data_IF_642434546829
#
_entry.id   IF_642434546829
#
_cell.length_a   1.000
_cell.length_b   1.000
_cell.length_c   1.000
_cell.angle_alpha   90.00
_cell.angle_beta   90.00
_cell.angle_gamma   90.00
#
_symmetry.space_group_name_H-M   'P 1'
#
loop_
_entity.id
_entity.type
_entity.pdbx_description
1 polymer ?
#
# COMPACT_ATOMS: atom_id res chain seq x y z
N UNK A 1 -19.00 11.23 2.12
CA UNK A 1 -18.30 9.79 2.49
C UNK A 1 -18.98 8.88 1.46
N UNK A 2 -18.02 8.20 0.63
CA UNK A 2 -18.72 7.17 -0.27
C UNK A 2 -19.30 5.70 0.45
N UNK A 3 -18.66 5.51 1.58
CA UNK A 3 -19.43 4.27 2.06
C UNK A 3 -21.13 4.87 2.84
N UNK A 4 -20.66 5.72 3.68
CA UNK A 4 -22.05 5.66 4.39
C UNK A 4 -22.93 6.22 3.35
N UNK A 5 -23.32 6.85 1.77
CA UNK A 5 -24.48 6.18 0.73
C UNK A 5 -24.50 4.92 0.29
N UNK A 6 -22.99 4.40 0.47
CA UNK A 6 -23.48 2.37 -0.41
C UNK A 6 -24.23 1.69 1.01
N UNK A 7 -24.82 1.14 0.31
CA UNK A 7 -25.46 -0.17 1.44
C UNK A 7 -24.72 -1.32 1.23
N UNK A 8 -23.94 -1.65 2.78
CA UNK A 8 -23.77 -2.55 3.32
C UNK A 8 -24.11 -3.31 3.77
N UNK A 9 -24.45 -4.06 3.78
CA UNK A 9 -25.47 -4.99 4.69
C UNK A 9 -24.66 -6.20 5.63
N UNK A 10 -25.15 -6.47 6.69
CA UNK A 10 -24.60 -7.09 7.33
C UNK A 10 -24.09 -8.34 7.31
N UNK A 11 -23.27 -8.63 7.30
CA UNK A 11 -22.35 -10.49 7.65
C UNK A 11 -22.55 -11.29 8.69
N UNK A 12 -22.62 -12.45 8.55
CA UNK A 12 -22.90 -13.58 10.05
C UNK A 12 -22.16 -13.06 10.80
N UNK A 13 -20.71 -12.14 10.23
CA UNK A 13 -19.27 -12.06 11.15
C UNK A 13 -19.11 -10.66 11.90
N UNK A 14 -19.46 -9.78 10.35
CA UNK A 14 -19.42 -8.30 10.47
C UNK A 14 -20.32 -7.13 10.50
N UNK A 15 -20.51 -6.25 10.58
CA UNK A 15 -21.54 -5.50 11.13
C UNK A 15 -20.99 -3.60 9.74
N UNK A 16 -22.29 -3.20 9.68
CA UNK A 16 -22.08 -2.04 9.05
C UNK A 16 -20.77 -1.25 10.45
N UNK A 17 -21.18 -0.96 11.75
CA UNK A 17 -20.44 -0.52 12.56
C UNK A 17 -18.70 -0.86 12.47
N UNK A 18 -18.77 -2.43 11.91
CA UNK A 18 -17.45 -2.70 11.66
C UNK A 18 -16.33 -1.83 10.46
N UNK A 19 -17.35 -1.97 9.05
CA UNK A 19 -16.22 -0.96 8.34
C UNK A 19 -16.54 0.29 8.73
N UNK A 20 -17.26 0.78 9.63
CA UNK A 20 -17.20 2.60 9.85
C UNK A 20 -16.44 2.81 10.33
N UNK A 21 -15.79 1.48 11.71
CA UNK A 21 -14.88 1.69 12.41
C UNK A 21 -13.90 1.39 12.03
N UNK A 22 -13.36 0.61 10.99
CA UNK A 22 -12.51 0.63 10.41
C UNK A 22 -11.89 2.08 9.17
N UNK A 23 -13.04 2.08 8.39
CA UNK A 23 -12.75 3.36 7.80
C UNK A 23 -12.36 4.47 8.25
N UNK A 24 -12.65 4.63 9.23
CA UNK A 24 -12.65 6.10 10.39
C UNK A 24 -11.37 6.07 11.25
N UNK A 25 -10.32 4.88 11.22
CA UNK A 25 -9.45 4.43 11.85
C UNK A 25 -8.57 4.83 11.01
N UNK A 26 -8.39 4.01 9.60
CA UNK A 26 -7.63 4.36 8.74
C UNK A 26 -7.77 5.47 8.03
N UNK A 27 -8.58 6.22 7.43
CA UNK A 27 -8.27 7.63 7.65
C UNK A 27 -8.56 8.68 8.39
N UNK A 28 -8.22 8.06 9.28
CA UNK A 28 -7.99 9.18 10.94
C UNK A 28 -6.46 9.53 10.70
N UNK A 29 -5.63 10.37 11.41
CA UNK A 29 -4.67 11.02 11.65
C UNK A 29 -3.31 10.05 12.13
N UNK A 30 -3.84 8.71 12.86
CA UNK A 30 -2.82 7.53 13.08
C UNK A 30 -2.28 7.21 11.34
N UNK A 31 -3.24 7.13 10.76
CA UNK A 31 -2.84 6.23 9.46
C UNK A 31 -3.16 7.28 8.00
N UNK A 32 -3.89 7.35 7.35
CA UNK A 32 -4.00 8.20 6.30
C UNK A 32 -3.40 9.45 6.16
N UNK A 33 -4.69 10.39 7.06
CA UNK A 33 -3.50 11.67 7.27
C UNK A 33 -2.87 12.39 8.06
N UNK A 34 -2.23 11.10 8.94
CA UNK A 34 -1.03 11.37 9.63
C UNK A 34 0.09 10.45 8.75
N UNK A 35 0.02 9.47 7.59
CA UNK A 35 0.76 9.46 6.76
C UNK A 35 1.04 10.67 5.89
N UNK A 36 0.18 11.40 5.92
CA UNK A 36 -0.15 12.67 4.35
C UNK A 36 1.16 13.50 5.23
N UNK A 37 0.68 13.91 6.55
CA UNK A 37 0.91 15.00 7.67
C UNK A 37 2.83 14.35 7.22
N UNK A 38 3.22 13.34 8.06
CA UNK A 38 4.53 12.96 8.20
C UNK A 38 5.13 12.83 6.33
N UNK A 39 4.50 12.92 5.27
CA UNK A 39 5.36 13.17 4.08
C UNK A 39 5.69 14.43 3.82
N UNK A 40 4.88 15.47 3.92
CA UNK A 40 4.81 17.24 3.96
C UNK A 40 6.09 17.32 5.26
N UNK A 41 5.69 16.50 6.41
CA UNK A 41 7.00 17.10 7.23
C UNK A 41 8.16 16.52 6.64
N UNK A 42 8.47 15.78 6.00
CA UNK A 42 9.52 14.98 5.56
C UNK A 42 10.04 15.62 4.57
N UNK A 43 9.07 16.90 3.61
CA UNK A 43 10.20 17.58 2.30
C UNK A 43 11.59 18.04 3.30
N UNK A 44 12.54 18.16 2.48
CA UNK A 44 13.62 18.80 3.03
C UNK A 44 14.47 18.19 3.75
N UNK A 45 13.79 17.35 4.38
CA UNK A 45 14.67 16.49 5.73
C UNK A 45 15.04 15.22 5.36
N UNK A 46 16.03 14.52 6.15
CA UNK A 46 16.63 13.31 6.40
C UNK A 46 15.86 12.74 7.02
N UNK A 47 15.45 11.99 6.48
CA UNK A 47 14.10 11.00 7.03
C UNK A 47 15.00 9.45 7.30
N UNK A 48 14.88 8.79 8.39
CA UNK A 48 15.28 7.32 9.04
C UNK A 48 14.37 6.39 7.92
N UNK A 49 15.21 5.02 8.09
CA UNK A 49 14.17 4.11 7.38
C UNK A 49 13.16 4.01 8.08
N UNK A 50 12.84 4.12 9.42
CA UNK A 50 11.47 3.69 10.16
C UNK A 50 10.69 4.44 9.38
N UNK A 51 11.01 5.95 9.58
CA UNK A 51 10.20 7.08 9.43
C UNK A 51 9.64 6.89 7.95
N UNK A 52 10.40 6.96 6.84
CA UNK A 52 9.85 6.60 5.48
C UNK A 52 8.95 5.84 5.29
N UNK A 53 9.24 4.72 6.05
CA UNK A 53 8.51 3.33 6.22
C UNK A 53 7.01 3.60 7.00
N UNK A 54 6.79 4.59 7.87
CA UNK A 54 5.58 5.20 8.72
C UNK A 54 4.88 5.76 7.91
N UNK A 55 5.93 6.57 6.67
CA UNK A 55 5.00 7.18 5.43
C UNK A 55 4.18 6.40 4.85
N UNK A 56 5.05 5.66 3.92
CA UNK A 56 4.58 4.27 3.42
C UNK A 56 3.21 3.81 4.15
N UNK A 57 3.44 2.71 5.51
CA UNK A 57 2.24 2.75 6.03
C UNK A 57 1.21 3.45 5.76
N UNK A 58 0.99 4.54 6.27
CA UNK A 58 -0.17 5.59 6.72
C UNK A 58 -0.77 5.97 5.79
N UNK A 59 -0.02 6.48 4.35
CA UNK A 59 -0.24 7.33 3.22
C UNK A 59 -0.88 6.37 2.33
N UNK A 60 -0.43 5.16 1.97
CA UNK A 60 -0.52 4.28 1.18
C UNK A 60 -0.97 2.57 1.80
N UNK A 61 -0.24 1.74 2.02
CA UNK A 61 -0.60 0.57 3.11
C UNK A 61 -1.67 0.76 3.34
N UNK A 62 -2.35 1.56 4.93
CA UNK A 62 -3.17 1.62 5.29
C UNK A 62 -4.84 1.73 4.90
N UNK A 63 -5.05 2.47 3.09
CA UNK A 63 -6.05 2.40 2.80
C UNK A 63 -6.41 1.05 1.45
N UNK A 64 -5.34 1.09 1.14
CA UNK A 64 -5.47 -0.10 0.60
C UNK A 64 -5.30 -1.44 0.98
N UNK A 65 -4.97 -1.60 2.25
CA UNK A 65 -5.45 -3.20 3.34
C UNK A 65 -6.73 -2.92 3.25
N UNK A 66 -7.08 -1.65 3.99
CA UNK A 66 -8.86 -1.46 4.47
C UNK A 66 -9.58 -1.84 3.36
N UNK A 67 -9.29 -1.27 1.76
CA UNK A 67 -10.07 -1.41 0.67
C UNK A 67 -9.75 -3.22 0.35
N UNK A 68 -9.04 -4.01 0.59
CA UNK A 68 -9.15 -5.18 0.08
C UNK A 68 -10.11 -6.06 1.70
N UNK A 69 -9.49 -5.83 2.91
CA UNK A 69 -10.24 -6.17 4.11
C UNK A 69 -12.15 -6.34 3.89
N UNK A 70 -12.16 -4.85 3.26
CA UNK A 70 -13.67 -4.47 3.03
C UNK A 70 -14.13 -5.76 2.29
N UNK A 71 -13.31 -5.91 0.79
CA UNK A 71 -13.75 -6.84 -0.09
C UNK A 71 -13.83 -8.50 0.89
N UNK A 72 -12.87 -8.62 1.60
CA UNK A 72 -13.15 -10.17 2.66
C UNK A 72 -14.08 -10.16 3.26
N UNK A 73 -14.02 -8.99 4.35
CA UNK A 73 -15.44 -8.71 4.70
C UNK A 73 -16.60 -8.97 4.35
N UNK A 74 -16.86 -8.11 3.15
CA UNK A 74 -18.56 -8.78 2.60
C UNK A 74 -18.90 -10.00 1.91
N UNK A 75 -17.59 -10.64 1.94
CA UNK A 75 -17.17 -12.15 1.49
C UNK A 75 -17.74 -12.90 2.87
N UNK A 76 -17.92 -12.39 4.50
CA UNK A 76 -18.27 -13.19 5.46
C UNK A 76 -16.85 -13.46 5.73
N UNK A 77 -15.26 -13.33 4.86
CA UNK A 77 -14.33 -13.92 5.18
C UNK A 77 -14.01 -14.13 6.91
N UNK A 78 -13.43 -15.34 6.97
CA UNK A 78 -12.73 -16.29 8.16
C UNK A 78 -11.82 -15.24 8.82
N UNK A 79 -11.26 -15.14 10.54
CA UNK A 79 -10.71 -14.48 11.04
C UNK A 79 -8.95 -14.97 10.34
N UNK A 80 -8.72 -16.31 9.95
CA UNK A 80 -7.42 -16.49 9.26
C UNK A 80 -7.55 -16.15 7.94
N UNK A 81 -8.56 -15.66 7.03
CA UNK A 81 -9.02 -14.89 6.00
C UNK A 81 -8.80 -13.65 5.78
N UNK A 82 -9.10 -12.89 6.91
CA UNK A 82 -8.97 -11.84 6.78
C UNK A 82 -7.56 -11.00 7.65
N UNK A 83 -7.24 -11.72 8.29
CA UNK A 83 -5.49 -12.06 8.48
C UNK A 83 -4.76 -11.98 7.34
N UNK A 84 -4.61 -12.76 6.00
CA UNK A 84 -3.77 -13.62 5.00
C UNK A 84 -4.36 -12.07 4.04
N UNK A 85 -5.12 -11.68 4.01
CA UNK A 85 -5.74 -10.51 3.24
C UNK A 85 -4.59 -9.44 3.27
N UNK A 86 -5.28 -8.98 4.81
CA UNK A 86 -4.41 -8.20 5.90
C UNK A 86 -3.24 -8.13 5.07
N UNK A 87 -2.58 -9.16 5.26
CA UNK A 87 -1.49 -9.20 5.38
C UNK A 87 -0.44 -8.85 3.50
N UNK A 88 -1.71 -9.75 2.66
CA UNK A 88 -1.53 -9.08 1.57
C UNK A 88 -0.94 -7.81 1.30
N UNK A 89 -2.42 -7.22 1.40
CA UNK A 89 -2.79 -5.58 0.93
C UNK A 89 -1.59 -4.39 1.76
N UNK A 90 -1.01 -4.93 2.81
CA UNK A 90 -0.03 -4.32 4.00
C UNK A 90 1.56 -4.44 2.74
N UNK A 91 1.35 -5.51 2.63
CA UNK A 91 3.34 -5.99 1.46
C UNK A 91 3.23 -5.22 0.46
N UNK A 92 1.65 -5.37 -0.31
CA UNK A 92 1.19 -4.45 -1.71
C UNK A 92 1.59 -3.38 -1.29
N UNK A 93 1.42 -2.93 -0.44
CA UNK A 93 1.04 -1.04 -0.56
C UNK A 93 2.39 -0.74 0.02
N UNK A 94 3.29 -1.79 0.42
CA UNK A 94 4.68 -1.06 0.35
C UNK A 94 5.82 -1.59 -0.39
N UNK A 95 5.24 -2.54 -1.41
CA UNK A 95 6.08 -3.04 -2.59
C UNK A 95 5.51 -1.75 -3.44
N UNK A 96 4.32 -1.33 -3.78
CA UNK A 96 3.93 -0.34 -4.53
C UNK A 96 4.39 1.17 -4.39
N UNK A 97 4.38 1.32 -2.86
CA UNK A 97 5.06 2.50 -2.51
C UNK A 97 7.06 2.28 -3.11
N UNK A 98 7.46 1.73 -2.94
CA UNK A 98 8.91 1.46 -3.21
C UNK A 98 9.21 1.26 -4.73
N UNK A 99 7.97 0.69 -5.19
CA UNK A 99 8.16 0.72 -6.92
C UNK A 99 8.16 2.46 -7.59
N UNK A 100 7.54 3.22 -7.16
CA UNK A 100 6.76 4.49 -7.03
C UNK A 100 7.83 4.99 -7.10
N UNK A 101 8.70 5.45 -5.85
CA UNK A 101 10.15 5.85 -5.85
C UNK A 101 11.36 5.21 -6.76
N UNK A 102 11.29 3.83 -7.37
CA UNK A 102 12.42 3.65 -8.38
C UNK A 102 11.95 3.67 -9.76
N UNK A 103 10.31 4.35 -9.68
CA UNK A 103 10.14 4.48 -11.17
C UNK A 103 10.42 6.30 -11.51
N UNK A 104 9.84 6.93 -10.33
CA UNK A 104 9.87 8.46 -10.32
C UNK A 104 11.86 8.73 -10.57
N UNK A 105 12.64 7.55 -10.03
CA UNK A 105 13.96 7.83 -10.44
C UNK A 105 14.17 8.00 -11.17
N UNK A 106 13.49 6.85 -12.29
CA UNK A 106 14.10 5.90 -13.34
C UNK A 106 13.90 7.18 -14.85
N UNK A 107 12.42 7.15 -14.62
CA UNK A 107 11.74 7.94 -15.31
C UNK A 107 12.24 9.64 -15.87
N UNK A 108 13.11 10.08 -14.90
CA UNK A 108 13.68 11.52 -14.71
C UNK A 108 15.05 11.30 -15.44
N UNK A 109 15.62 10.06 -15.64
CA UNK A 109 16.74 9.76 -15.98
C UNK A 109 16.36 10.24 -17.84
N UNK A 110 15.27 9.08 -17.87
CA UNK A 110 15.19 8.85 -19.77
C UNK A 110 14.11 9.75 -20.18
N UNK A 111 13.49 10.52 -19.69
CA UNK A 111 12.79 11.56 -20.14
C UNK A 111 12.92 12.96 -19.64
N UNK A 112 13.46 13.75 -20.15
CA UNK A 112 13.67 15.12 -19.68
C UNK A 112 12.49 15.86 -20.28
N UNK A 113 11.62 15.42 -19.77
CA UNK A 113 9.99 15.78 -19.97
C UNK A 113 9.05 16.37 -18.09
N UNK A 114 9.79 17.27 -17.52
CA UNK A 114 8.55 18.02 -16.79
C UNK A 114 7.69 17.48 -15.79
N UNK A 115 7.67 16.00 -15.38
CA UNK A 115 6.86 15.98 -14.13
C UNK A 115 7.45 14.63 -13.85
N UNK A 116 8.29 13.98 -14.32
CA UNK A 116 8.90 13.09 -13.47
C UNK A 116 10.64 13.94 -12.77
N UNK A 117 11.02 13.21 -11.81
CA UNK A 117 11.92 13.52 -10.25
C UNK A 117 11.52 14.72 -9.58
N UNK A 118 9.71 14.67 -9.17
CA UNK A 118 8.70 15.28 -7.95
C UNK A 118 9.90 15.18 -6.57
N UNK A 119 10.07 14.14 -6.22
CA UNK A 119 10.99 13.85 -5.08
C UNK A 119 12.18 14.45 -4.71
N UNK A 120 13.26 14.08 -6.06
CA UNK A 120 14.33 14.78 -6.53
C UNK A 120 14.26 16.60 -6.01
N UNK A 121 13.04 16.67 -6.60
CA UNK A 121 12.88 18.32 -6.57
C UNK A 121 12.48 18.65 -4.75
N UNK A 122 11.76 17.73 -4.37
CA UNK A 122 11.46 18.27 -3.14
C UNK A 122 12.24 17.84 -1.88
N UNK A 123 13.47 16.80 -2.30
CA UNK A 123 14.53 16.44 -1.52
C UNK A 123 14.10 15.48 -0.77
N UNK A 124 12.94 14.43 -0.77
CA UNK A 124 12.10 13.50 -0.22
C UNK A 124 13.06 12.10 -0.02
N UNK A 125 13.37 11.91 1.11
CA UNK A 125 14.24 10.79 1.86
C UNK A 125 12.92 9.36 1.00
N UNK A 126 13.62 8.51 0.19
CA UNK A 126 12.66 7.79 -0.56
C UNK A 126 13.59 6.57 -0.24
N UNK A 127 12.81 5.20 -0.60
CA UNK A 127 13.65 3.66 -0.15
C UNK A 127 14.94 3.97 -1.17
N UNK A 128 14.93 4.62 -2.37
CA UNK A 128 16.40 4.15 -2.67
C UNK A 128 17.35 5.06 -2.78
N UNK A 129 16.93 6.47 -1.92
CA UNK A 129 17.71 6.91 -1.15
C UNK A 129 18.11 6.57 -0.22
N UNK A 130 18.04 6.07 0.63
CA UNK A 130 18.41 5.22 1.79
C UNK A 130 19.25 3.89 1.75
N UNK A 131 18.40 2.98 0.64
CA UNK A 131 19.48 1.52 0.34
C UNK A 131 19.79 1.55 -0.48
N UNK A 132 20.14 2.38 -1.76
CA UNK A 132 20.43 2.47 -3.09
C UNK A 132 19.69 1.49 -4.09
N UNK A 133 19.63 1.81 -5.50
CA UNK A 133 18.64 1.21 -6.16
C UNK A 133 18.52 -0.44 -6.14
N UNK A 134 19.60 -0.70 -6.16
CA UNK A 134 19.50 -2.40 -5.48
C UNK A 134 18.90 -2.75 -4.73
N UNK A 135 19.20 -2.02 -3.63
CA UNK A 135 18.15 -2.55 -1.93
C UNK A 135 17.05 -2.70 -2.42
N UNK A 136 16.59 -1.28 -3.06
CA UNK A 136 14.95 -1.11 -3.14
C UNK A 136 14.41 -2.00 -4.23
N UNK A 137 15.08 -2.64 -5.29
CA UNK A 137 14.50 -3.16 -5.77
C UNK A 137 14.64 -4.68 -5.82
N UNK A 138 15.26 -5.20 -4.30
CA UNK A 138 15.10 -6.13 -3.30
C UNK A 138 14.32 -6.52 -2.65
N UNK A 139 14.01 -5.08 -1.42
CA UNK A 139 12.72 -5.05 -1.18
C UNK A 139 11.43 -5.20 -1.76
N UNK A 140 11.31 -4.30 -2.18
CA UNK A 140 9.99 -4.90 -3.63
C UNK A 140 9.96 -6.26 -3.90
N UNK A 141 10.80 -6.75 -4.49
CA UNK A 141 10.81 -8.30 -4.76
C UNK A 141 10.49 -9.22 -3.16
N UNK A 142 10.97 -8.27 -2.15
CA UNK A 142 10.65 -9.22 -1.30
C UNK A 142 9.26 -9.11 -0.44
N UNK A 143 9.03 -7.62 -0.62
CA UNK A 143 7.32 -7.08 -0.33
C UNK A 143 6.36 -7.94 -0.84
N UNK A 144 6.48 -8.05 -2.11
CA UNK A 144 5.72 -8.70 -3.68
C UNK A 144 5.21 -9.95 -2.90
N UNK A 145 6.39 -11.06 -2.98
CA UNK A 145 6.22 -12.19 -2.28
C UNK A 145 6.13 -12.43 -1.15
N UNK A 146 6.23 -11.51 -0.14
CA UNK A 146 5.30 -12.15 1.38
C UNK A 146 3.80 -12.13 0.62
N UNK A 147 3.20 -10.65 0.09
CA UNK A 147 2.31 -10.49 -0.47
C UNK A 147 1.70 -11.41 -0.89
N UNK A 148 2.04 -12.33 -1.70
CA UNK A 148 1.36 -13.70 -2.59
C UNK A 148 1.52 -14.77 -1.84
N UNK A 149 2.52 -14.85 -0.58
CA UNK A 149 2.40 -16.26 0.12
C UNK A 149 1.33 -15.98 1.30
N UNK A 150 1.11 -15.15 1.31
CA UNK A 150 -0.13 -14.46 2.44
C UNK A 150 -1.56 -15.14 1.67
N UNK A 151 -2.08 -15.03 0.44
CA UNK A 151 -2.82 -15.62 -0.22
C UNK A 151 -2.65 -17.30 -0.51
N UNK A 152 -1.90 -17.76 -0.11
CA UNK A 152 -1.84 -19.18 -0.02
C UNK A 152 -2.76 -19.91 0.64
N UNK A 153 -3.86 -19.10 1.25
CA UNK A 153 -4.78 -20.15 2.60
C UNK A 153 -5.71 -20.14 1.06
N UNK A 154 -5.60 -19.50 0.20
CA UNK A 154 -6.98 -19.57 -0.69
C UNK A 154 -7.04 -20.35 -1.67
N UNK A 155 -7.56 -21.47 -2.40
CA UNK A 155 -7.60 -21.84 -3.56
C UNK A 155 -7.53 -21.24 -4.61
N UNK A 156 -6.49 -21.37 -5.71
CA UNK A 156 -6.15 -21.01 -6.48
C UNK A 156 -6.67 -20.07 -7.40
N UNK A 157 -7.88 -20.59 -8.16
CA UNK A 157 -9.02 -20.16 -8.67
C UNK A 157 -9.62 -18.71 -7.81
N UNK A 158 -9.62 -18.90 -6.50
CA UNK A 158 -9.99 -17.68 -5.53
C UNK A 158 -8.71 -16.06 -5.45
N UNK A 159 -7.72 -16.67 -5.74
CA UNK A 159 -6.89 -15.90 -5.61
C UNK A 159 -6.29 -15.15 -6.85
N UNK A 160 -6.30 -15.90 -8.18
CA UNK A 160 -5.74 -15.54 -9.18
C UNK A 160 -6.38 -14.14 -9.44
N UNK A 161 -7.29 -13.42 -9.39
CA UNK A 161 -7.51 -12.04 -9.04
C UNK A 161 -6.50 -11.05 -8.58
N UNK A 162 -6.30 -11.23 -7.16
CA UNK A 162 -4.87 -10.27 -6.67
C UNK A 162 -3.89 -10.44 -6.59
N UNK A 163 -3.45 -11.93 -7.46
CA UNK A 163 -2.15 -12.51 -7.80
C UNK A 163 -1.89 -11.48 -9.12
N UNK A 164 -3.10 -11.45 -10.06
CA UNK A 164 -2.65 -10.81 -11.36
C UNK A 164 -2.73 -9.52 -10.96
N UNK A 165 -3.51 -8.55 -9.68
CA UNK A 165 -3.25 -7.39 -9.53
C UNK A 165 -1.75 -7.44 -8.97
N UNK A 166 -1.22 -7.99 -8.16
CA UNK A 166 0.05 -7.97 -7.51
C UNK A 166 1.26 -7.86 -8.44
N UNK A 167 1.27 -8.97 -9.61
CA UNK A 167 1.91 -8.71 -10.64
C UNK A 167 1.53 -7.51 -12.00
N UNK A 168 0.80 -6.71 -11.74
CA UNK A 168 0.22 -6.35 -12.73
C UNK A 168 1.09 -5.04 -12.23
N UNK A 169 0.96 -4.74 -10.67
CA UNK A 169 1.35 -3.57 -10.03
C UNK A 169 3.23 -3.67 -9.98
N UNK A 170 3.67 -5.31 -9.90
CA UNK A 170 5.34 -4.92 -9.93
C UNK A 170 5.80 -4.51 -11.37
N UNK A 171 5.01 -5.12 -12.39
CA UNK A 171 5.84 -4.56 -13.53
C UNK A 171 5.17 -3.88 -14.51
N UNK A 172 5.09 -2.59 -13.54
CA UNK A 172 4.51 -1.49 -13.88
C UNK A 172 6.11 -0.71 -14.61
N UNK A 173 5.88 -0.70 -16.51
CA UNK A 173 6.70 0.01 -17.19
C UNK A 173 6.18 1.89 -17.21
N UNK A 174 6.74 2.61 -17.51
CA UNK A 174 5.98 4.24 -18.23
C UNK A 174 7.06 4.33 -19.17
#
# INVERSE_FOLDING_TARGET
MPMVSAQVDDTERYTVRDYVRELAATGGSTMLIGGQILDLEGEHKQLSEPEVRAVYEGKTAALLTTALRFGAMSANATEAQLEAVTDFGYNLGLAFQVIDDILDLTASTEKLGKTAGKDVNAQKSTCPALIGMDGARSEAKCRTQAALDALMIFPEERRTRLVELANYLLNREY
#
